data_IF_360397616078
#
_entry.id   IF_360397616078
#
_cell.length_a   1.000
_cell.length_b   1.000
_cell.length_c   1.000
_cell.angle_alpha   90.00
_cell.angle_beta   90.00
_cell.angle_gamma   90.00
#
_symmetry.space_group_name_H-M   'P 1'
#
loop_
_entity.id
_entity.type
_entity.pdbx_description
1 polymer ?
#
# COMPACT_ATOMS: atom_id res chain seq x y z
N UNK A 1 11.45 -0.56 2.09
CA UNK A 1 11.04 -1.84 1.71
C UNK A 1 12.30 -3.00 2.01
N UNK A 2 13.47 -2.92 1.10
CA UNK A 2 15.18 -3.25 1.20
C UNK A 2 15.60 -3.19 2.86
N UNK A 3 15.86 -2.40 3.16
CA UNK A 3 16.02 -2.30 4.92
C UNK A 3 15.50 -2.68 5.90
N UNK A 4 14.33 -2.97 5.65
CA UNK A 4 12.98 -3.84 6.50
C UNK A 4 12.99 -5.48 5.81
N UNK A 5 13.89 -5.97 5.25
CA UNK A 5 14.40 -6.98 4.76
C UNK A 5 13.07 -8.05 3.47
N UNK A 6 13.07 -6.72 2.87
CA UNK A 6 11.88 -7.23 1.59
C UNK A 6 13.00 -7.02 0.44
N UNK A 7 12.61 -8.38 -0.57
CA UNK A 7 13.02 -8.40 -1.80
C UNK A 7 12.18 -7.57 -2.23
N UNK A 8 12.89 -6.69 -3.66
CA UNK A 8 11.91 -6.19 -4.19
C UNK A 8 12.71 -6.08 -5.57
N UNK A 9 12.08 -6.13 -6.22
CA UNK A 9 11.96 -6.18 -7.41
C UNK A 9 11.07 -4.80 -8.57
N UNK A 10 11.84 -4.20 -8.83
CA UNK A 10 11.38 -2.87 -9.39
C UNK A 10 11.08 -2.43 -11.16
N UNK A 11 9.96 -2.39 -11.28
CA UNK A 11 9.50 -2.04 -12.91
C UNK A 11 9.28 -0.88 -13.08
N UNK A 12 9.68 0.03 -13.72
CA UNK A 12 9.75 1.05 -14.56
C UNK A 12 8.63 1.23 -15.70
N UNK A 13 7.46 2.00 -15.34
CA UNK A 13 6.25 1.63 -16.06
C UNK A 13 5.71 2.88 -16.98
N UNK A 14 5.46 3.13 -18.19
CA UNK A 14 4.56 4.10 -18.88
C UNK A 14 3.43 4.52 -18.38
N UNK A 15 2.89 3.41 -18.47
CA UNK A 15 1.22 3.58 -17.69
C UNK A 15 1.24 2.92 -16.45
N UNK A 16 1.13 3.52 -15.60
CA UNK A 16 0.87 3.22 -13.95
C UNK A 16 -0.82 2.53 -14.06
N UNK A 17 -1.22 3.48 -14.41
CA UNK A 17 -2.73 3.81 -14.20
C UNK A 17 -3.48 2.48 -14.65
N UNK A 18 -2.95 2.00 -15.80
CA UNK A 18 -3.11 0.39 -16.22
C UNK A 18 -2.67 -0.31 -15.23
N UNK A 19 -1.42 -0.69 -14.53
CA UNK A 19 -1.04 -1.40 -13.81
C UNK A 19 -2.40 -1.35 -12.36
N UNK A 20 -2.75 -0.01 -12.12
CA UNK A 20 -3.45 0.01 -10.39
C UNK A 20 -4.92 -0.67 -11.37
N UNK A 21 -5.41 -0.17 -12.16
CA UNK A 21 -7.03 -0.66 -12.69
C UNK A 21 -6.79 -2.33 -12.94
N UNK A 22 -5.85 -3.59 -13.33
CA UNK A 22 -5.16 -4.23 -13.17
C UNK A 22 -5.28 -5.28 -12.15
N UNK A 23 -4.66 -4.69 -11.08
CA UNK A 23 -4.94 -4.96 -9.96
C UNK A 23 -5.99 -4.59 -9.01
N UNK A 24 -6.88 -3.93 -9.35
CA UNK A 24 -8.07 -3.43 -8.85
C UNK A 24 -7.84 -2.56 -7.45
N UNK A 25 -7.19 -1.71 -7.66
CA UNK A 25 -6.75 -0.52 -6.70
C UNK A 25 -8.01 0.66 -6.72
N UNK A 26 -8.65 0.84 -5.94
CA UNK A 26 -9.79 1.93 -6.43
C UNK A 26 -9.72 3.52 -6.37
N UNK A 27 -9.84 3.81 -7.33
CA UNK A 27 -8.97 5.57 -7.70
C UNK A 27 -8.92 6.66 -6.37
N UNK A 28 -10.03 6.24 -5.31
CA UNK A 28 -9.98 7.20 -4.06
C UNK A 28 -8.75 6.72 -3.35
N UNK A 29 -8.04 5.05 -3.31
CA UNK A 29 -6.77 4.52 -2.70
C UNK A 29 -5.56 4.56 -3.71
N UNK A 30 -5.52 5.17 -4.63
CA UNK A 30 -4.31 5.10 -5.42
C UNK A 30 -3.01 5.94 -4.64
N UNK A 31 -2.02 5.95 -5.17
CA UNK A 31 -0.84 6.22 -5.05
C UNK A 31 0.28 6.84 -5.94
N UNK A 32 1.50 6.79 -5.64
CA UNK A 32 2.64 7.00 -6.71
C UNK A 32 3.00 5.54 -7.51
N UNK A 33 2.57 4.72 -6.60
CA UNK A 33 3.43 3.05 -6.72
C UNK A 33 2.40 2.45 -5.99
N UNK A 34 2.30 0.85 -7.19
CA UNK A 34 1.43 -0.24 -6.70
C UNK A 34 2.78 -1.40 -6.77
N UNK A 35 2.66 -1.97 -5.55
CA UNK A 35 3.44 -3.22 -5.39
C UNK A 35 2.88 -4.36 -4.94
N UNK A 36 2.94 -5.78 -5.07
CA UNK A 36 2.35 -6.98 -4.73
C UNK A 36 3.04 -7.82 -4.22
N UNK A 37 2.70 -8.36 -2.93
CA UNK A 37 3.69 -9.48 -2.22
C UNK A 37 3.00 -10.45 -1.91
N UNK A 38 2.98 -11.39 -2.58
CA UNK A 38 2.17 -12.75 -1.51
C UNK A 38 0.87 -12.50 -2.23
N UNK A 39 0.31 -11.82 -3.14
CA UNK A 39 -0.67 -11.98 -3.50
C UNK A 39 -1.67 -10.50 -3.29
N UNK A 40 -1.16 -10.02 -2.16
CA UNK A 40 -1.15 -8.73 -2.05
C UNK A 40 -1.14 -7.57 -2.57
N UNK A 41 -1.81 -6.29 -3.03
CA UNK A 41 -1.52 -4.95 -3.69
C UNK A 41 -0.93 -4.71 -2.19
N UNK A 42 0.04 -3.67 -2.22
CA UNK A 42 0.60 -3.01 -1.79
C UNK A 42 0.70 -1.43 -2.33
N UNK A 43 0.06 -0.35 -1.77
CA UNK A 43 -0.70 0.79 -2.62
C UNK A 43 0.17 2.44 -2.12
N UNK A 44 1.32 2.78 -2.59
CA UNK A 44 1.50 3.86 -2.28
C UNK A 44 2.76 3.41 -0.86
N UNK A 45 3.28 4.64 0.18
CA UNK A 45 4.31 4.52 1.48
C UNK A 45 3.75 3.59 2.50
N UNK A 46 2.94 2.69 2.25
CA UNK A 46 2.69 1.64 3.31
C UNK A 46 3.86 1.51 3.91
N UNK A 47 3.73 1.48 5.63
CA UNK A 47 4.98 0.97 6.33
C UNK A 47 5.20 -0.24 6.12
N UNK A 48 6.65 -0.85 6.45
CA UNK A 48 6.67 -2.29 6.18
C UNK A 48 6.18 -3.14 7.38
N UNK A 49 5.81 -2.17 8.51
CA UNK A 49 5.33 -2.99 9.89
C UNK A 49 3.91 -3.75 9.24
N UNK A 50 3.35 -2.34 8.72
CA UNK A 50 2.01 -2.93 8.21
C UNK A 50 1.81 -3.90 7.05
N UNK A 51 3.16 -4.33 6.26
CA UNK A 51 3.00 -5.37 5.18
C UNK A 51 2.86 -6.44 5.99
N UNK A 52 4.30 -6.76 6.92
CA UNK A 52 4.67 -7.23 7.91
C UNK A 52 2.99 -8.39 8.36
N UNK A 53 2.47 -7.35 9.10
CA UNK A 53 1.00 -7.83 9.51
C UNK A 53 0.01 -8.15 8.72
N UNK A 54 0.23 -7.60 7.42
CA UNK A 54 -0.72 -7.99 6.79
C UNK A 54 -0.22 -10.04 6.20
N UNK A 55 0.76 -10.21 6.24
CA UNK A 55 1.24 -11.25 5.90
C UNK A 55 1.32 -12.04 6.77
N UNK A 56 1.31 -11.57 7.93
CA UNK A 56 1.38 -12.92 9.67
C UNK A 56 -0.40 -13.09 9.34
N UNK A 57 -0.83 -12.26 9.30
CA UNK A 57 -2.64 -12.36 10.06
C UNK A 57 -3.42 -12.98 8.30
N UNK A 58 -3.02 -12.51 7.33
CA UNK A 58 -3.48 -12.68 5.45
C UNK A 58 -5.01 -12.76 5.33
N UNK A 59 -5.27 -11.82 6.20
CA UNK A 59 -7.04 -11.06 6.30
C UNK A 59 -7.37 -11.18 4.83
N UNK A 60 -8.50 -11.48 4.45
CA UNK A 60 -9.27 -12.02 3.32
C UNK A 60 -9.45 -10.41 2.60
N UNK A 61 -8.86 -9.97 1.66
CA UNK A 61 -8.58 -8.87 1.53
C UNK A 61 -7.79 -8.23 -0.03
N UNK A 62 -7.59 -7.51 -0.67
CA UNK A 62 -6.75 -7.40 -2.02
C UNK A 62 -5.82 -6.48 -1.47
N UNK A 63 -5.29 -6.47 -0.62
CA UNK A 63 -4.64 -5.29 -0.12
C UNK A 63 -4.24 -3.74 0.72
N UNK A 64 -3.06 -3.25 1.10
CA UNK A 64 -3.27 -2.32 1.70
C UNK A 64 -2.75 -0.85 0.85
N UNK A 65 -3.59 -0.03 1.13
CA UNK A 65 -3.35 1.40 0.63
C UNK A 65 -2.46 2.51 1.91
N UNK A 66 -1.96 3.48 1.62
CA UNK A 66 -1.53 4.65 2.01
C UNK A 66 -2.04 5.78 0.95
N UNK A 67 -2.85 6.48 0.73
CA UNK A 67 -3.68 6.79 -0.72
C UNK A 67 -2.85 8.39 -0.33
N UNK A 68 -2.70 8.58 -1.80
CA UNK A 68 -2.17 10.33 -2.11
C UNK A 68 -0.46 10.24 -2.22
N UNK A 69 -0.48 10.82 -1.11
CA UNK A 69 1.05 10.88 -0.84
C UNK A 69 1.35 12.03 0.31
N UNK A 70 0.91 11.30 1.47
CA UNK A 70 1.08 11.96 3.04
C UNK A 70 2.59 12.46 3.12
N UNK A 71 2.95 13.21 3.54
CA UNK A 71 4.21 13.78 3.58
C UNK A 71 5.12 13.23 5.31
N UNK A 72 4.68 12.27 5.73
CA UNK A 72 5.10 11.58 7.46
C UNK A 72 4.69 10.20 6.92
N UNK A 73 4.34 9.74 5.65
CA UNK A 73 5.11 8.38 4.90
C UNK A 73 6.43 7.96 4.88
N UNK A 74 6.51 6.44 5.02
CA UNK A 74 8.36 6.40 4.66
C UNK A 74 8.84 6.50 3.28
N UNK A 75 9.47 7.53 3.10
CA UNK A 75 10.21 7.79 1.48
C UNK A 75 9.50 9.07 1.27
N UNK A 76 8.50 9.57 2.03
CA UNK A 76 8.24 11.18 2.06
C UNK A 76 9.18 11.93 3.11
N UNK A 77 9.06 11.32 4.39
CA UNK A 77 9.89 11.49 5.61
C UNK A 77 10.16 13.01 6.05
N UNK A 78 8.83 13.83 5.36
CA UNK A 78 8.64 15.05 5.82
C UNK A 78 7.95 15.37 7.21
N UNK A 79 8.05 16.07 7.56
CA UNK A 79 7.18 16.40 9.18
C UNK A 79 6.00 16.67 8.46
N UNK A 80 4.68 15.92 8.85
CA UNK A 80 3.85 16.45 8.48
C UNK A 80 2.46 15.83 9.40
N UNK A 81 1.10 15.79 8.87
CA UNK A 81 -0.17 15.18 9.94
C UNK A 81 0.29 13.89 9.66
N UNK A 82 -0.87 12.97 10.64
CA UNK A 82 -1.15 12.02 10.69
C UNK A 82 -1.54 11.18 9.44
N UNK A 83 -1.80 10.00 8.76
CA UNK A 83 -2.16 9.96 8.21
C UNK A 83 -2.66 8.09 8.06
N UNK A 84 -3.82 7.58 7.07
CA UNK A 84 -4.10 6.13 7.62
C UNK A 84 -3.53 5.40 6.57
N UNK A 85 -3.43 4.27 6.77
CA UNK A 85 -3.23 2.74 5.67
C UNK A 85 -4.77 2.35 6.05
N UNK A 86 -5.11 1.91 4.63
CA UNK A 86 -6.75 1.19 4.46
C UNK A 86 -6.29 -0.28 4.39
N UNK A 87 -6.88 -0.87 4.82
CA UNK A 87 -6.88 -2.05 4.35
C UNK A 87 -8.38 -2.26 2.91
N UNK A 88 -8.20 -2.62 2.02
CA UNK A 88 -9.37 -2.70 0.60
C UNK A 88 -9.29 -4.04 0.23
N UNK A 89 -10.69 -3.98 -0.11
CA UNK A 89 -11.59 -5.14 -1.18
C UNK A 89 -11.55 -6.34 -0.34
N UNK A 90 -11.75 -6.08 0.83
CA UNK A 90 -12.35 -7.27 2.56
C UNK A 90 -14.01 -7.23 2.15
N UNK A 91 -14.29 -8.68 1.79
CA UNK A 91 -15.51 -8.70 2.03
C UNK A 91 -17.17 -7.56 2.53
N UNK A 92 -16.61 -7.05 3.76
CA UNK A 92 -17.39 -6.15 4.66
C UNK A 92 -16.72 -4.86 3.99
N UNK A 93 -16.20 -4.52 3.08
CA UNK A 93 -15.42 -3.37 2.64
C UNK A 93 -14.35 -2.99 3.13
N UNK A 94 -14.10 -1.64 2.56
CA UNK A 94 -12.52 -1.01 2.86
C UNK A 94 -12.38 -0.41 4.56
N UNK A 95 -11.11 -0.57 5.24
CA UNK A 95 -11.75 -0.05 6.43
C UNK A 95 -9.92 0.12 7.13
N UNK A 96 -9.69 1.52 7.65
CA UNK A 96 -8.37 1.50 8.86
C UNK A 96 -8.17 0.51 8.44
N UNK A 97 -6.83 0.10 8.71
CA UNK A 97 -5.40 -0.77 8.77
C UNK A 97 -5.02 -0.45 10.26
N UNK A 98 -4.24 1.06 10.23
CA UNK A 98 -3.20 1.48 11.35
C UNK A 98 -3.71 2.97 10.88
N UNK A 99 -3.10 3.33 11.88
CA UNK A 99 -2.91 5.29 11.78
C UNK A 99 -1.31 5.88 12.30
N UNK A 100 -0.88 6.49 11.33
CA UNK A 100 0.48 6.85 11.61
C UNK A 100 0.46 8.27 11.84
#
# INVERSE_FOLDING_TARGET
MKAAGFEATVHDVTDLQAVKAAHGVPDALQSCHTAVVDGYVVEGHVPAADVRRLLAERPRAKGLSAPGMPPSSPGMDIPGTPYEVVLFGAPGGDRVWARH
#
